data_IF_096086602282
#
_entry.id   IF_096086602282
#
_cell.length_a   1.000
_cell.length_b   1.000
_cell.length_c   1.000
_cell.angle_alpha   90.00
_cell.angle_beta   90.00
_cell.angle_gamma   90.00
#
_symmetry.space_group_name_H-M   'P 1'
#
loop_
_entity.id
_entity.type
_entity.pdbx_description
1 polymer ?
#
# COMPACT_ATOMS: atom_id res chain seq x y z
N UNK A 1 -7.62 -15.66 -41.04
CA UNK A 1 -7.07 -14.37 -40.61
C UNK A 1 -7.71 -13.64 -40.06
N UNK A 2 -9.38 -13.73 -40.49
CA UNK A 2 -10.24 -12.13 -39.50
C UNK A 2 -10.51 -12.97 -37.95
N UNK A 3 -10.95 -14.39 -37.77
CA UNK A 3 -10.99 -15.01 -36.30
C UNK A 3 -9.10 -15.17 -35.29
N UNK A 4 -8.65 -15.04 -36.15
CA UNK A 4 -7.52 -14.74 -35.15
C UNK A 4 -7.11 -13.63 -34.93
N UNK A 5 -7.31 -12.91 -35.40
CA UNK A 5 -7.55 -11.22 -34.77
C UNK A 5 -8.67 -10.93 -34.00
N UNK A 6 -9.65 -11.24 -33.86
CA UNK A 6 -11.12 -11.15 -32.81
C UNK A 6 -10.13 -11.94 -31.85
N UNK A 7 -9.09 -13.09 -31.68
CA UNK A 7 -9.21 -13.83 -30.64
C UNK A 7 -7.82 -13.12 -30.16
N UNK A 8 -6.78 -12.49 -31.06
CA UNK A 8 -6.00 -11.84 -30.19
C UNK A 8 -6.53 -10.36 -29.98
N UNK A 9 -7.37 -9.75 -30.21
CA UNK A 9 -8.01 -8.63 -29.68
C UNK A 9 -8.98 -9.04 -28.17
N UNK A 10 -9.59 -9.79 -27.90
CA UNK A 10 -9.83 -10.82 -26.90
C UNK A 10 -9.04 -11.13 -25.44
N UNK A 11 -7.75 -12.01 -25.94
CA UNK A 11 -6.83 -12.01 -25.04
C UNK A 11 -6.43 -10.49 -24.27
N UNK A 12 -5.92 -9.94 -24.97
CA UNK A 12 -5.37 -7.72 -24.89
C UNK A 12 -6.40 -7.49 -23.62
N UNK A 13 -7.74 -7.79 -23.93
CA UNK A 13 -9.02 -7.49 -23.24
C UNK A 13 -9.07 -7.96 -21.81
N UNK A 14 -8.75 -9.49 -21.82
CA UNK A 14 -8.65 -9.92 -20.76
C UNK A 14 -7.61 -10.11 -19.41
N UNK A 15 -6.32 -9.33 -20.03
CA UNK A 15 -5.04 -8.83 -19.29
C UNK A 15 -5.02 -7.64 -18.41
N UNK A 16 -6.07 -6.58 -18.99
CA UNK A 16 -6.18 -5.49 -18.49
C UNK A 16 -7.10 -5.45 -17.15
N UNK A 17 -6.83 -6.20 -16.48
CA UNK A 17 -7.27 -6.40 -15.26
C UNK A 17 -6.16 -4.97 -14.60
N UNK A 18 -7.63 -3.86 -14.18
CA UNK A 18 -7.26 -2.71 -13.45
C UNK A 18 -6.33 -3.76 -12.31
N UNK A 19 -4.76 -3.46 -11.94
CA UNK A 19 -4.57 -3.50 -10.76
C UNK A 19 -4.76 -2.83 -9.78
N UNK A 20 -6.05 -2.63 -9.66
CA UNK A 20 -6.54 -1.76 -8.52
C UNK A 20 -5.78 -1.57 -7.48
N UNK A 21 -5.16 -0.94 -6.94
CA UNK A 21 -4.02 -0.58 -6.10
C UNK A 21 -4.93 -1.40 -4.59
N UNK A 22 -4.60 -1.99 -3.77
CA UNK A 22 -5.18 -2.50 -2.71
C UNK A 22 -5.44 -0.78 -1.63
N UNK A 23 -6.71 0.06 -2.10
CA UNK A 23 -6.65 1.09 -0.90
C UNK A 23 -6.65 0.61 0.19
N UNK A 24 -5.53 0.61 1.40
CA UNK A 24 -6.02 -0.39 2.77
C UNK A 24 -6.86 0.72 3.62
N UNK A 25 -8.29 -0.09 3.51
CA UNK A 25 -9.30 0.71 4.47
C UNK A 25 -8.69 1.19 5.83
N UNK A 26 -8.68 2.51 5.89
CA UNK A 26 -8.32 2.88 7.11
C UNK A 26 -9.13 1.88 8.61
N UNK A 27 -8.06 1.78 9.31
CA UNK A 27 -8.49 0.37 10.26
C UNK A 27 -9.01 2.23 11.19
N UNK A 28 -9.76 1.88 12.09
CA UNK A 28 -10.73 2.49 13.29
C UNK A 28 -9.40 2.15 14.42
N UNK A 29 -9.12 3.13 15.05
CA UNK A 29 -8.41 3.10 15.69
C UNK A 29 -9.00 3.22 17.24
N UNK A 30 -9.03 2.00 17.67
CA UNK A 30 -9.60 2.25 19.32
C UNK A 30 -8.59 3.01 19.80
N UNK A 31 -9.28 4.18 20.94
CA UNK A 31 -8.70 5.14 21.30
C UNK A 31 -8.47 4.54 23.12
N UNK A 32 -7.50 4.01 23.62
CA UNK A 32 -7.23 3.53 24.81
C UNK A 32 -5.80 4.58 25.25
N UNK A 33 -5.84 5.70 25.78
CA UNK A 33 -5.02 6.74 25.44
C UNK A 33 -4.17 6.88 26.86
N UNK A 34 -2.84 5.85 26.98
CA UNK A 34 -1.78 6.71 28.10
C UNK A 34 -1.78 8.03 27.70
N UNK A 35 -1.01 8.69 28.74
CA UNK A 35 -0.21 9.59 28.08
C UNK A 35 1.12 9.54 27.39
N UNK A 36 1.17 8.82 26.59
CA UNK A 36 2.41 8.33 25.51
C UNK A 36 2.24 9.56 24.63
N UNK A 37 3.49 9.72 23.69
CA UNK A 37 3.63 10.81 22.40
C UNK A 37 2.85 10.16 21.55
N UNK A 38 1.87 11.02 20.86
CA UNK A 38 1.18 11.16 20.09
C UNK A 38 1.52 9.90 19.20
N UNK A 39 1.16 8.36 18.79
CA UNK A 39 1.93 7.83 17.29
C UNK A 39 1.28 8.53 16.10
N UNK A 40 2.06 9.21 15.21
CA UNK A 40 1.55 9.65 14.28
C UNK A 40 2.62 9.05 13.23
N UNK A 41 2.35 8.97 11.63
CA UNK A 41 3.23 9.02 11.13
C UNK A 41 3.67 10.39 10.75
N UNK A 42 4.88 10.53 10.13
CA UNK A 42 6.34 11.76 10.17
C UNK A 42 6.21 11.87 8.62
N UNK A 43 5.75 11.07 8.09
CA UNK A 43 5.80 11.88 6.26
C UNK A 43 4.19 11.24 5.33
N UNK A 44 4.23 11.90 4.48
CA UNK A 44 3.42 11.41 3.25
C UNK A 44 3.52 10.44 2.70
N UNK A 45 4.55 9.76 2.83
CA UNK A 45 5.70 8.58 1.95
C UNK A 45 4.83 7.26 2.61
N UNK A 46 4.36 7.14 3.68
CA UNK A 46 3.69 6.41 4.62
C UNK A 46 2.68 5.76 4.05
N UNK A 47 1.74 6.10 3.09
CA UNK A 47 0.93 6.28 2.12
C UNK A 47 1.39 6.26 0.48
N UNK A 48 2.28 6.44 0.34
CA UNK A 48 3.01 6.20 -1.22
C UNK A 48 3.09 4.72 -1.57
N UNK A 49 3.80 3.69 -0.38
CA UNK A 49 4.11 2.71 -0.75
C UNK A 49 3.62 1.83 0.08
N UNK A 50 3.41 0.23 -0.22
CA UNK A 50 2.76 -0.54 0.60
C UNK A 50 3.64 -0.89 2.21
N UNK A 51 2.58 -0.99 2.94
CA UNK A 51 3.25 -1.16 4.43
C UNK A 51 4.36 -1.99 4.61
N UNK A 52 3.75 -3.67 3.16
CA UNK A 52 5.10 -4.71 3.42
C UNK A 52 6.08 -3.93 2.80
N UNK A 53 6.23 -3.06 2.13
CA UNK A 53 7.60 -2.57 1.47
C UNK A 53 8.32 -1.67 2.55
N UNK A 54 7.31 -0.80 2.65
CA UNK A 54 8.48 0.06 3.72
C UNK A 54 8.39 -0.17 4.93
N UNK A 55 7.69 -1.75 5.82
CA UNK A 55 7.84 -2.55 7.42
C UNK A 55 9.32 -3.39 6.42
N UNK A 56 9.21 -3.88 5.39
CA UNK A 56 9.96 -5.45 5.35
C UNK A 56 11.50 -5.15 4.64
N UNK A 57 11.05 -4.19 3.50
CA UNK A 57 12.09 -3.79 2.69
C UNK A 57 13.24 -3.05 3.32
N UNK A 58 14.51 -3.15 3.33
CA UNK A 58 15.64 -3.05 4.25
C UNK A 58 16.32 -1.43 3.22
N UNK A 59 15.57 -1.03 1.89
CA UNK A 59 16.01 -0.50 0.94
C UNK A 59 14.84 0.55 1.66
N UNK A 60 13.90 0.57 2.48
CA UNK A 60 13.09 1.55 2.34
C UNK A 60 13.22 1.98 3.90
N UNK A 61 14.12 1.50 4.91
CA UNK A 61 14.90 1.97 5.80
C UNK A 61 14.38 3.13 6.53
N UNK A 62 14.73 4.48 5.66
CA UNK A 62 14.67 5.77 5.59
C UNK A 62 13.01 6.04 5.68
N UNK A 63 12.11 5.38 5.04
CA UNK A 63 10.96 5.49 5.24
C UNK A 63 10.11 5.15 6.14
N UNK A 64 10.19 3.87 6.87
CA UNK A 64 9.91 2.89 8.05
C UNK A 64 10.25 3.43 9.34
N UNK A 65 11.62 4.57 9.09
CA UNK A 65 11.57 5.19 10.13
C UNK A 65 10.78 6.87 10.87
N UNK A 66 10.02 7.35 9.23
CA UNK A 66 8.97 7.85 9.38
C UNK A 66 7.63 7.67 9.58
N UNK A 67 7.67 6.41 9.53
CA UNK A 67 6.07 5.66 9.07
C UNK A 67 6.12 4.37 10.50
N UNK A 68 6.72 4.99 11.97
CA UNK A 68 6.13 4.48 13.15
C UNK A 68 4.67 3.62 13.69
N UNK A 69 3.69 4.98 13.01
CA UNK A 69 2.40 4.32 13.02
C UNK A 69 2.12 3.52 11.51
N UNK A 70 2.02 3.58 11.22
CA UNK A 70 1.89 2.58 9.57
C UNK A 70 2.50 0.99 10.05
N UNK A 71 3.56 1.13 10.11
CA UNK A 71 4.74 -0.16 10.96
C UNK A 71 4.45 -0.57 12.34
N UNK A 72 3.62 0.51 13.26
CA UNK A 72 3.31 -0.90 14.60
C UNK A 72 4.27 -0.36 15.58
N UNK A 73 5.71 0.23 15.18
CA UNK A 73 6.55 0.31 15.95
C UNK A 73 6.05 1.83 17.20
N UNK A 74 4.86 2.20 16.97
CA UNK A 74 4.67 2.68 18.68
C UNK A 74 3.66 1.60 18.88
#
# INVERSE_FOLDING_TARGET
MLLGVIFLLLIMSLTVDPVFPAVHEPRSVSIVGRPGKVCKDLSMECRLYDRKDICQNEQMKYIKKKCPKTCGLC
#
